data_IF_157881299782
#
_entry.id   IF_157881299782
#
_cell.length_a   1.000
_cell.length_b   1.000
_cell.length_c   1.000
_cell.angle_alpha   90.00
_cell.angle_beta   90.00
_cell.angle_gamma   90.00
#
_symmetry.space_group_name_H-M   'P 1'
#
loop_
_entity.id
_entity.type
_entity.pdbx_description
1 polymer ?
#
# COMPACT_ATOMS: atom_id res chain seq x y z
N UNK A 1 39.77 19.35 13.93
CA UNK A 1 38.60 18.97 14.56
C UNK A 1 38.09 18.43 13.29
N UNK A 2 37.50 16.94 13.81
CA UNK A 2 36.44 16.26 12.71
C UNK A 2 34.94 16.69 12.84
N UNK A 3 34.54 17.82 11.84
CA UNK A 3 32.94 17.37 11.77
C UNK A 3 31.89 16.19 12.03
N UNK A 4 31.41 16.32 13.23
CA UNK A 4 30.26 15.76 13.37
C UNK A 4 29.38 15.47 12.16
N UNK A 5 29.45 14.54 11.86
CA UNK A 5 28.39 13.66 10.96
C UNK A 5 27.28 13.58 12.16
N UNK A 6 26.26 14.34 12.30
CA UNK A 6 24.79 14.15 12.59
C UNK A 6 24.16 13.05 11.48
N UNK A 7 24.01 12.00 11.94
CA UNK A 7 22.98 11.53 11.20
C UNK A 7 21.40 11.67 11.14
N UNK A 8 21.56 13.36 11.10
CA UNK A 8 20.24 13.95 10.87
C UNK A 8 19.14 13.52 9.78
N UNK A 9 18.21 12.48 9.80
CA UNK A 9 17.01 12.86 8.87
C UNK A 9 16.70 14.34 8.59
N UNK A 10 17.28 14.65 7.53
CA UNK A 10 16.59 15.82 6.62
C UNK A 10 15.68 15.64 5.86
N UNK A 11 14.29 15.18 6.23
CA UNK A 11 12.92 15.48 5.03
C UNK A 11 13.04 16.21 3.37
N UNK A 12 13.44 15.63 2.85
CA UNK A 12 13.31 16.12 1.96
C UNK A 12 11.88 16.05 1.51
N UNK A 13 10.64 17.14 1.74
CA UNK A 13 9.85 17.30 1.80
C UNK A 13 9.24 17.34 0.24
N UNK A 14 8.41 16.22 -0.13
CA UNK A 14 7.50 15.94 -1.37
C UNK A 14 6.58 16.65 -1.77
N UNK A 15 5.69 17.47 -0.53
CA UNK A 15 4.62 18.03 -0.62
C UNK A 15 3.75 16.98 -0.81
N UNK A 16 2.22 16.83 -1.09
CA UNK A 16 1.24 16.27 -1.48
C UNK A 16 1.61 15.04 -2.66
N UNK A 17 1.13 13.88 -2.09
CA UNK A 17 1.53 12.91 -3.12
C UNK A 17 0.46 11.96 -3.46
N UNK A 18 -0.49 12.27 -3.06
CA UNK A 18 -2.17 11.88 -3.36
C UNK A 18 -3.19 12.94 -3.15
N UNK A 19 -3.87 13.32 -3.77
CA UNK A 19 -5.56 14.16 -3.80
C UNK A 19 -6.41 13.29 -2.82
N UNK A 20 -7.03 11.89 -2.59
CA UNK A 20 -7.63 11.26 -2.26
C UNK A 20 -8.43 10.86 -3.55
N UNK A 21 -9.06 9.69 -3.18
CA UNK A 21 -10.53 9.32 -3.98
C UNK A 21 -11.64 9.59 -3.56
N UNK A 22 -12.02 10.59 -2.35
CA UNK A 22 -12.90 10.21 -1.69
C UNK A 22 -13.42 9.57 -0.62
N UNK A 23 -12.13 8.52 -0.04
CA UNK A 23 -11.51 7.58 1.13
C UNK A 23 -11.35 8.79 2.26
N UNK A 24 -12.49 7.60 3.32
CA UNK A 24 -11.81 8.36 4.60
C UNK A 24 -10.77 7.74 4.95
N UNK A 25 -9.68 8.42 5.88
CA UNK A 25 -8.35 8.18 6.57
C UNK A 25 -7.90 6.39 6.96
N UNK A 26 -9.11 6.07 7.80
CA UNK A 26 -8.73 4.78 8.02
C UNK A 26 -9.19 3.45 6.95
N UNK A 27 -9.87 3.89 5.62
CA UNK A 27 -10.10 3.40 4.63
C UNK A 27 -8.66 2.89 4.16
N UNK A 28 -7.64 4.19 4.07
CA UNK A 28 -6.63 4.04 3.19
C UNK A 28 -5.21 3.06 4.17
N UNK A 29 -4.69 2.59 2.83
CA UNK A 29 -3.51 2.14 3.23
C UNK A 29 -2.40 2.51 2.00
N UNK A 30 -1.24 2.54 2.17
CA UNK A 30 -0.23 2.73 1.26
C UNK A 30 1.11 1.22 1.55
N UNK A 31 0.78 0.75 0.49
CA UNK A 31 1.61 -0.66 0.41
C UNK A 31 1.81 -0.86 -0.98
N UNK A 32 3.15 -1.38 -0.87
CA UNK A 32 3.67 -2.31 -2.17
C UNK A 32 3.03 -3.30 -2.88
N UNK A 33 1.65 -3.48 -3.41
CA UNK A 33 1.12 -4.29 -4.09
C UNK A 33 1.33 -5.13 -5.28
N UNK A 34 2.44 -3.93 -6.25
CA UNK A 34 3.39 -4.76 -7.53
C UNK A 34 3.93 -5.23 -7.64
N UNK A 35 5.21 -4.56 -6.44
CA UNK A 35 6.94 -5.51 -6.09
C UNK A 35 7.55 -4.55 -7.05
N UNK A 36 7.32 -3.55 -6.78
CA UNK A 36 7.83 -2.51 -7.97
C UNK A 36 9.10 -1.46 -7.06
N UNK A 37 8.61 -1.94 -5.91
CA UNK A 37 9.51 -1.31 -4.61
C UNK A 37 8.85 0.39 -4.15
N UNK A 38 7.50 0.74 -4.87
CA UNK A 38 6.96 1.90 -4.29
C UNK A 38 5.24 1.16 -3.82
N UNK A 39 5.05 2.08 -2.87
CA UNK A 39 3.54 2.28 -2.44
C UNK A 39 2.74 2.44 -3.15
N UNK A 40 1.64 1.68 -3.11
CA UNK A 40 0.46 1.79 -4.08
C UNK A 40 -0.65 2.39 -3.18
N UNK A 41 -1.57 2.77 -3.68
CA UNK A 41 -2.83 3.70 -2.90
C UNK A 41 -3.79 2.89 -2.60
N UNK A 42 -4.40 2.18 -1.50
CA UNK A 42 -5.27 0.98 -1.26
C UNK A 42 -6.89 1.93 -0.51
N UNK A 43 -7.78 1.47 -1.04
CA UNK A 43 -9.05 1.61 -0.50
C UNK A 43 -9.74 0.57 0.05
N UNK A 44 -9.72 0.44 1.48
CA UNK A 44 -10.76 -0.97 2.00
C UNK A 44 -11.83 -0.78 2.30
N UNK A 45 -12.34 -1.53 1.53
CA UNK A 45 -13.78 -1.54 2.58
C UNK A 45 -14.20 -2.03 3.44
N UNK A 46 -15.63 -2.16 3.81
CA UNK A 46 -15.96 -2.61 5.37
C UNK A 46 -15.55 -4.15 5.75
N UNK A 47 -16.03 -4.74 4.29
CA UNK A 47 -15.90 -6.04 4.31
C UNK A 47 -14.57 -6.61 3.80
N UNK A 48 -13.75 -5.81 3.90
CA UNK A 48 -12.53 -6.04 3.47
C UNK A 48 -12.14 -6.16 1.55
N UNK A 49 -12.92 -5.87 0.89
CA UNK A 49 -12.61 -5.13 -0.34
C UNK A 49 -11.25 -4.48 -0.44
N UNK A 50 -10.85 -4.77 -1.31
CA UNK A 50 -9.48 -3.65 -1.90
C UNK A 50 -9.65 -3.55 -2.79
N UNK A 51 -9.72 -1.54 -3.40
CA UNK A 51 -9.38 -0.86 -4.30
C UNK A 51 -8.24 0.13 -4.42
N UNK A 52 -7.68 -0.45 -5.54
CA UNK A 52 -5.73 -0.03 -5.94
C UNK A 52 -5.44 1.28 -6.98
N UNK A 53 -4.70 2.05 -6.33
CA UNK A 53 -4.33 2.54 -7.50
C UNK A 53 -2.68 2.60 -7.66
N UNK A 54 -2.41 2.16 -8.51
CA UNK A 54 -0.74 1.92 -8.57
C UNK A 54 0.25 3.09 -8.70
N UNK A 55 1.34 3.24 -8.05
CA UNK A 55 2.50 4.39 -8.21
C UNK A 55 3.25 3.84 -9.69
N UNK A 56 2.86 5.03 -10.18
CA UNK A 56 3.93 4.71 -11.66
C UNK A 56 5.16 5.63 -11.44
N UNK A 57 5.36 6.53 -10.41
CA UNK A 57 6.15 6.98 -9.92
C UNK A 57 6.10 8.70 -10.19
N UNK A 58 7.34 9.58 -10.27
CA UNK A 58 7.38 10.57 -10.49
C UNK A 58 6.61 11.09 -12.01
N UNK A 59 5.39 11.77 -12.16
CA UNK A 59 4.72 12.19 -13.30
C UNK A 59 5.94 13.45 -14.37
N UNK A 60 5.78 13.36 -15.33
CA UNK A 60 6.58 14.78 -16.18
C UNK A 60 6.38 15.96 -15.91
N UNK A 61 4.98 16.30 -15.67
CA UNK A 61 4.47 17.56 -15.04
C UNK A 61 4.90 18.07 -13.47
N UNK A 62 5.61 16.93 -12.92
CA UNK A 62 5.40 17.16 -11.35
C UNK A 62 4.69 16.14 -10.65
N UNK A 63 4.70 16.16 -9.31
CA UNK A 63 3.66 14.96 -8.40
C UNK A 63 4.16 14.03 -8.85
N UNK A 64 3.08 12.81 -8.54
CA UNK A 64 3.17 11.49 -8.64
C UNK A 64 1.92 10.99 -10.07
N UNK A 65 2.12 9.89 -10.52
CA UNK A 65 1.36 9.08 -11.56
C UNK A 65 1.07 7.99 -10.97
N UNK A 66 -0.40 8.09 -11.14
CA UNK A 66 -1.06 7.18 -10.18
C UNK A 66 -1.99 6.51 -11.39
N UNK A 67 -2.14 4.74 -11.41
CA UNK A 67 -3.04 4.40 -12.53
C UNK A 67 -3.90 3.53 -11.68
N UNK A 68 -5.14 3.79 -12.20
CA UNK A 68 -6.51 3.08 -11.82
C UNK A 68 -5.96 1.80 -11.38
N UNK A 69 -6.52 0.53 -10.77
CA UNK A 69 -6.34 -0.72 -11.09
C UNK A 69 -8.02 -1.02 -11.30
N UNK A 70 -8.33 -0.41 -9.58
CA UNK A 70 -9.81 -1.06 -9.84
C UNK A 70 -10.10 -1.76 -8.75
N UNK A 71 -10.98 -3.03 -8.38
CA UNK A 71 -11.01 -3.75 -7.12
C UNK A 71 -10.07 -5.26 -7.34
N UNK A 72 -9.26 -5.10 -6.37
CA UNK A 72 -7.93 -6.22 -6.28
C UNK A 72 -8.47 -7.54 -5.67
N UNK A 73 -9.27 -6.84 -4.47
CA UNK A 73 -9.78 -8.03 -4.12
C UNK A 73 -11.40 -8.26 -3.55
N UNK A 74 -12.03 -8.44 -3.59
CA UNK A 74 -13.84 -8.94 -3.39
C UNK A 74 -14.12 -8.80 -1.76
N UNK A 75 -12.61 -8.95 -0.81
CA UNK A 75 -12.88 -9.28 0.46
C UNK A 75 -13.52 -10.77 1.04
N UNK A 76 -12.67 -11.09 1.99
CA UNK A 76 -13.20 -12.36 2.66
C UNK A 76 -14.28 -12.18 3.91
N UNK A 77 -15.24 -11.18 4.02
CA UNK A 77 -15.87 -10.82 5.30
C UNK A 77 -15.27 -10.51 6.22
N UNK A 78 -13.82 -9.84 6.42
CA UNK A 78 -13.34 -9.62 7.39
C UNK A 78 -13.39 -8.04 7.89
N UNK A 79 -13.76 -7.72 8.66
CA UNK A 79 -13.67 -5.70 8.98
C UNK A 79 -12.44 -5.38 8.69
N UNK A 80 -12.55 -4.52 8.24
CA UNK A 80 -11.06 -3.66 7.53
C UNK A 80 -10.21 -3.41 8.19
N UNK A 81 -10.22 -3.34 10.00
CA UNK A 81 -9.45 -3.19 10.90
C UNK A 81 -8.31 -4.62 11.32
N UNK A 82 -8.87 -5.74 10.75
CA UNK A 82 -7.97 -6.91 10.90
C UNK A 82 -7.45 -7.24 9.46
N UNK A 83 -7.37 -6.28 8.73
CA UNK A 83 -6.39 -6.64 7.73
C UNK A 83 -5.25 -5.76 7.21
N UNK A 84 -3.98 -7.17 7.58
CA UNK A 84 -2.77 -6.44 7.04
C UNK A 84 -2.49 -6.49 5.64
N UNK A 85 -1.19 -6.20 5.18
CA UNK A 85 -0.63 -6.63 3.66
C UNK A 85 0.94 -7.33 4.18
N UNK A 86 1.54 -8.33 3.66
CA UNK A 86 3.11 -8.64 3.93
C UNK A 86 3.36 -9.13 2.72
N UNK A 87 4.83 -9.32 2.78
CA UNK A 87 5.04 -10.30 1.58
C UNK A 87 5.27 -11.59 2.70
N UNK A 88 3.99 -12.72 1.92
CA UNK A 88 4.49 -13.91 2.57
C UNK A 88 5.47 -15.34 2.00
N UNK A 89 5.66 -14.93 0.96
CA UNK A 89 6.47 -16.25 -0.36
C UNK A 89 7.59 -15.37 -1.00
N UNK A 90 7.90 -14.35 -0.39
CA UNK A 90 9.26 -13.46 -0.80
C UNK A 90 9.77 -13.14 -2.12
N UNK A 91 8.39 -12.53 -2.88
CA UNK A 91 8.17 -11.82 -4.47
C UNK A 91 8.40 -10.50 -4.62
N UNK A 92 8.31 -10.01 -3.28
CA UNK A 92 8.28 -8.53 -3.05
C UNK A 92 6.66 -7.97 -3.35
N UNK A 93 5.61 -8.70 -3.73
CA UNK A 93 4.21 -8.01 -3.58
C UNK A 93 4.08 -8.00 -2.06
N UNK A 94 3.57 -7.27 -1.27
CA UNK A 94 2.28 -7.64 -0.43
C UNK A 94 1.24 -8.67 -0.44
N UNK A 95 1.07 -9.23 0.17
CA UNK A 95 -0.07 -10.08 0.34
C UNK A 95 -1.21 -9.88 1.15
N UNK A 96 -2.16 -10.19 0.84
CA UNK A 96 -4.21 -10.19 1.65
C UNK A 96 -3.70 -11.25 2.96
N UNK A 97 -3.37 -10.52 3.86
CA UNK A 97 -3.49 -11.55 5.29
C UNK A 97 -4.82 -10.70 6.69
N UNK A 98 -5.56 -11.87 7.08
CA UNK A 98 -6.22 -11.11 7.93
C UNK A 98 -6.08 -11.87 8.99
N UNK A 99 -5.92 -10.90 10.24
CA UNK A 99 -5.63 -11.23 11.25
C UNK A 99 -6.96 -11.44 12.50
N UNK A 100 -7.10 -12.46 13.23
CA UNK A 100 -8.59 -12.30 13.92
C UNK A 100 -8.04 -12.30 15.41
N UNK A 101 -8.99 -11.56 16.17
CA UNK A 101 -8.94 -11.15 17.55
C UNK A 101 -8.04 -12.32 18.46
N UNK A 102 -8.21 -13.69 17.93
CA UNK A 102 -6.91 -14.54 18.51
C UNK A 102 -5.63 -14.41 18.20
N UNK A 103 -5.22 -13.49 17.60
CA UNK A 103 -3.88 -13.92 16.92
C UNK A 103 -4.02 -14.71 15.21
N UNK A 104 -4.60 -15.18 15.04
CA UNK A 104 -4.79 -16.40 14.14
C UNK A 104 -4.72 -15.62 13.25
N UNK A 105 -3.88 -15.86 12.35
CA UNK A 105 -3.79 -15.12 10.74
C UNK A 105 -3.73 -16.29 9.70
N UNK A 106 -4.83 -15.76 8.34
CA UNK A 106 -5.05 -16.41 7.20
C UNK A 106 -4.72 -15.53 6.17
N UNK A 107 -3.74 -15.91 5.34
CA UNK A 107 -3.46 -15.26 4.04
C UNK A 107 -3.62 -15.41 2.86
N UNK A 108 -3.40 -14.48 1.59
CA UNK A 108 -3.94 -14.66 0.16
C UNK A 108 -2.70 -14.41 -0.77
N UNK A 109 -2.27 -15.06 -1.25
CA UNK A 109 -0.71 -15.20 -2.19
C UNK A 109 -1.50 -14.14 -3.18
N UNK A 110 -0.92 -12.48 -3.71
CA UNK A 110 -1.04 -11.44 -4.47
C UNK A 110 -0.42 -12.12 -5.81
N UNK A 111 -0.64 -12.69 -7.08
CA UNK A 111 0.22 -13.15 -8.06
C UNK A 111 0.04 -13.04 -9.36
N UNK A 112 -0.82 -11.69 -9.28
CA UNK A 112 -1.96 -11.65 -10.87
C UNK A 112 -1.45 -10.16 -11.05
N UNK A 113 -1.12 -9.38 -10.03
CA UNK A 113 -0.98 -7.62 -10.18
C UNK A 113 0.41 -7.82 -10.70
N UNK A 114 0.51 -7.28 -12.21
CA UNK A 114 1.99 -6.46 -12.61
C UNK A 114 2.66 -5.79 -12.30
N UNK A 115 4.10 -5.85 -12.21
CA UNK A 115 5.01 -4.44 -12.19
C UNK A 115 4.84 -3.78 -12.91
N UNK A 116 4.83 -2.22 -12.31
CA UNK A 116 5.13 -1.23 -13.42
C UNK A 116 6.14 -0.60 -13.72
#
# INVERSE_FOLDING_TARGET
MPATRTCGYDPLRKGEVASGVGAARDQVRLVDLNGDNRVDYLVLGDHGQVRAWLNDGPAAGGGWAWKRTGEVASGVGAPRDNIDFADLDGDKRNDYVVVRDNGAASGWLNDRIPRS
#
